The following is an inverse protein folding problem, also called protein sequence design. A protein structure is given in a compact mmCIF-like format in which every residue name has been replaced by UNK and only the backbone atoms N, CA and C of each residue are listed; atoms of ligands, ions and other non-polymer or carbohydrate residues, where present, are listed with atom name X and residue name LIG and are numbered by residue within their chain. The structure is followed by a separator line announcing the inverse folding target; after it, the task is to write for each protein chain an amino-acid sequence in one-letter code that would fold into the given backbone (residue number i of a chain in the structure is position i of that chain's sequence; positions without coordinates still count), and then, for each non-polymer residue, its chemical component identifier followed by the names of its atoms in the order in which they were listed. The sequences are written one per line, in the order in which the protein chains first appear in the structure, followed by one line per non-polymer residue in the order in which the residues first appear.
data_IF_915478075804
#
_entry.id   IF_915478075804
#
_cell.length_a   1.000
_cell.length_b   1.000
_cell.length_c   1.000
_cell.angle_alpha   90.00
_cell.angle_beta   90.00
_cell.angle_gamma   90.00
#
_symmetry.space_group_name_H-M   'P 1'
#
loop_
_entity.id
_entity.type
_entity.pdbx_description
1 polymer ?
#
# COMPACT_ATOMS: atom_id res chain seq x y z
N UNK A 1 -25.24 20.35 -28.28
CA UNK A 1 -24.05 20.33 -29.13
C UNK A 1 -23.90 18.75 -29.62
N UNK A 2 -23.56 18.66 -30.68
CA UNK A 2 -23.26 17.29 -31.21
C UNK A 2 -21.89 17.36 -30.79
N UNK A 3 -21.33 15.89 -30.29
CA UNK A 3 -20.31 15.56 -29.50
C UNK A 3 -19.30 15.39 -30.88
N UNK A 4 -18.33 16.14 -30.63
CA UNK A 4 -17.15 15.96 -32.11
C UNK A 4 -17.10 14.33 -32.73
N UNK A 5 -16.52 14.30 -33.36
CA UNK A 5 -15.93 13.06 -33.93
C UNK A 5 -14.92 12.10 -33.16
N UNK A 6 -13.57 13.11 -32.97
CA UNK A 6 -12.78 12.45 -31.84
C UNK A 6 -13.37 11.73 -30.68
N UNK A 7 -14.42 12.70 -29.82
CA UNK A 7 -14.60 12.35 -28.62
C UNK A 7 -15.27 11.25 -28.46
N UNK A 8 -16.40 10.18 -29.23
CA UNK A 8 -17.07 9.50 -29.94
C UNK A 8 -16.04 8.35 -29.98
N UNK A 9 -14.91 8.17 -31.22
CA UNK A 9 -14.08 7.40 -31.19
C UNK A 9 -12.92 7.26 -29.82
N UNK A 10 -12.51 8.39 -28.72
CA UNK A 10 -12.05 7.81 -27.63
C UNK A 10 -12.43 6.94 -26.50
N UNK A 11 -13.93 7.79 -27.00
CA UNK A 11 -14.58 7.32 -25.48
C UNK A 11 -14.68 5.60 -26.06
N UNK A 12 -15.36 5.16 -27.13
CA UNK A 12 -15.57 3.51 -26.99
C UNK A 12 -14.06 3.00 -27.27
N UNK A 13 -12.83 3.67 -27.94
CA UNK A 13 -11.52 3.19 -27.77
C UNK A 13 -10.94 2.90 -26.21
N UNK A 14 -11.26 3.70 -25.31
CA UNK A 14 -10.84 3.27 -23.76
C UNK A 14 -12.10 2.26 -23.65
N UNK A 15 -13.54 2.56 -24.31
CA UNK A 15 -14.19 1.19 -23.04
C UNK A 15 -13.95 -0.27 -23.60
N UNK A 16 -13.61 -0.31 -24.81
CA UNK A 16 -13.33 -1.45 -25.60
C UNK A 16 -11.60 -2.08 -24.51
N UNK A 17 -10.75 -1.60 -24.62
CA UNK A 17 -9.58 -1.30 -23.92
C UNK A 17 -9.95 -1.90 -22.59
N UNK A 18 -10.19 -1.30 -21.72
CA UNK A 18 -10.86 -1.43 -20.32
C UNK A 18 -11.73 -2.85 -20.02
N UNK A 19 -12.48 -3.10 -21.03
CA UNK A 19 -13.04 -5.01 -21.36
C UNK A 19 -12.89 -5.79 -21.92
N UNK A 20 -11.63 -5.56 -22.22
CA UNK A 20 -10.31 -6.43 -22.64
C UNK A 20 -9.07 -6.83 -21.62
N UNK A 21 -9.06 -5.46 -20.73
CA UNK A 21 -8.22 -5.68 -19.61
C UNK A 21 -9.04 -7.09 -18.95
N UNK A 22 -10.17 -6.24 -18.83
CA UNK A 22 -11.22 -6.93 -17.54
C UNK A 22 -11.67 -7.93 -17.46
N UNK A 23 -11.61 -8.65 -19.25
CA UNK A 23 -12.27 -10.04 -19.61
C UNK A 23 -10.76 -11.09 -19.79
N UNK A 24 -9.97 -11.04 -19.75
CA UNK A 24 -8.84 -11.55 -19.11
C UNK A 24 -8.33 -11.69 -17.92
N UNK A 25 -9.08 -10.92 -16.63
CA UNK A 25 -8.94 -10.92 -15.65
C UNK A 25 -7.89 -9.90 -15.15
N UNK A 26 -6.92 -9.45 -16.06
CA UNK A 26 -5.38 -8.80 -15.78
C UNK A 26 -5.81 -7.45 -15.51
N UNK A 27 -6.86 -6.68 -14.72
CA UNK A 27 -7.30 -5.44 -14.21
C UNK A 27 -6.35 -5.25 -13.19
N UNK A 28 -5.63 -4.31 -12.68
CA UNK A 28 -5.09 -3.66 -11.46
C UNK A 28 -5.73 -2.72 -11.24
N UNK A 29 -5.84 -3.05 -9.74
CA UNK A 29 -7.09 -2.24 -8.72
C UNK A 29 -6.09 -1.39 -8.13
N UNK A 30 -4.67 -1.05 -7.98
CA UNK A 30 -4.11 -0.13 -7.55
C UNK A 30 -4.85 1.19 -7.65
N UNK A 31 -5.21 1.51 -8.11
CA UNK A 31 -6.17 3.18 -8.56
C UNK A 31 -7.49 2.32 -9.36
N UNK A 32 -8.67 3.26 -8.48
CA UNK A 32 -10.31 2.71 -8.94
C UNK A 32 -10.54 3.74 -9.74
N UNK A 33 -11.18 3.19 -11.16
CA UNK A 33 -12.06 4.09 -11.82
C UNK A 33 -12.60 5.34 -11.62
N UNK A 34 -13.00 6.58 -12.21
CA UNK A 34 -13.62 7.16 -11.90
C UNK A 34 -15.01 7.57 -12.80
N UNK A 35 -16.20 7.28 -11.94
CA UNK A 35 -16.78 7.00 -12.99
C UNK A 35 -17.40 8.11 -13.74
N UNK A 36 -17.78 7.55 -14.85
CA UNK A 36 -18.20 9.00 -16.13
C UNK A 36 -16.92 9.63 -16.86
N UNK A 37 -15.93 8.89 -16.11
CA UNK A 37 -14.19 9.76 -16.48
C UNK A 37 -13.27 8.37 -17.11
N UNK A 38 -13.21 7.73 -18.33
CA UNK A 38 -12.76 6.29 -18.14
C UNK A 38 -11.05 6.77 -18.69
N UNK A 39 -10.37 8.12 -18.61
CA UNK A 39 -9.48 7.94 -18.58
C UNK A 39 -8.82 8.53 -17.56
N UNK A 40 -9.35 8.35 -16.39
CA UNK A 40 -9.66 8.37 -14.86
C UNK A 40 -8.86 7.49 -14.12
N UNK A 41 -8.13 7.89 -13.04
CA UNK A 41 -8.18 6.74 -11.83
C UNK A 41 -7.93 7.55 -10.27
N UNK A 42 -8.29 7.00 -9.67
CA UNK A 42 -7.71 7.50 -8.13
C UNK A 42 -7.86 6.64 -7.16
N UNK A 43 -7.53 6.97 -6.09
CA UNK A 43 -6.75 6.37 -4.89
C UNK A 43 -7.75 7.13 -3.57
N UNK A 44 -7.35 6.62 -2.77
CA UNK A 44 -7.78 7.38 -1.41
C UNK A 44 -7.10 8.65 -0.87
N UNK A 45 -5.83 8.50 -1.05
CA UNK A 45 -5.38 10.16 -1.27
C UNK A 45 -5.70 11.05 -2.14
N UNK A 46 -5.88 10.86 -3.33
CA UNK A 46 -6.08 12.02 -4.59
C UNK A 46 -7.85 11.95 -4.48
N UNK A 47 -8.78 11.36 -3.85
CA UNK A 47 -9.88 11.36 -3.75
C UNK A 47 -10.20 12.24 -2.43
N UNK A 48 -9.45 12.66 -1.53
CA UNK A 48 -8.89 13.30 -0.70
C UNK A 48 -9.23 15.20 -1.07
N UNK A 49 -9.10 15.06 -1.94
CA UNK A 49 -8.87 16.40 -1.99
C UNK A 49 -10.38 16.96 -3.04
N UNK A 50 -11.26 15.73 -3.55
CA UNK A 50 -12.89 15.88 -3.69
C UNK A 50 -13.67 17.23 -3.02
N UNK A 51 -13.58 16.85 -1.69
CA UNK A 51 -14.25 17.67 -0.75
C UNK A 51 -14.09 19.35 -0.75
N UNK A 52 -13.20 19.93 -0.90
CA UNK A 52 -12.35 21.60 -1.34
C UNK A 52 -12.64 21.97 -3.03
N UNK A 53 -13.36 20.64 -3.53
CA UNK A 53 -13.78 20.99 -5.43
C UNK A 53 -13.30 22.02 -6.14
N UNK A 54 -11.66 21.49 -6.11
CA UNK A 54 -10.55 22.19 -6.91
C UNK A 54 -10.92 22.68 -8.29
N UNK A 55 -9.98 23.76 -8.07
CA UNK A 55 -10.86 24.57 -9.15
C UNK A 55 -9.15 25.65 -10.19
N UNK A 56 -9.41 25.95 -11.76
CA UNK A 56 -8.43 26.55 -11.90
C UNK A 56 -6.98 25.92 -11.85
N UNK A 57 -5.77 26.25 -11.50
CA UNK A 57 -4.33 25.53 -11.66
C UNK A 57 -4.25 23.97 -10.22
N UNK A 58 -5.11 23.77 -9.39
CA UNK A 58 -5.51 22.70 -8.57
C UNK A 58 -6.32 21.72 -9.44
N UNK A 59 -7.45 21.86 -9.69
CA UNK A 59 -8.66 21.28 -11.00
C UNK A 59 -7.44 20.88 -11.98
N UNK A 60 -6.66 21.37 -12.48
CA UNK A 60 -5.60 21.20 -13.63
C UNK A 60 -4.85 19.94 -13.25
N UNK A 61 -4.03 20.19 -11.61
CA UNK A 61 -3.22 19.17 -11.34
C UNK A 61 -3.95 17.92 -10.86
N UNK A 62 -5.03 18.37 -10.34
CA UNK A 62 -6.09 16.67 -10.00
C UNK A 62 -5.93 15.85 -10.84
N UNK A 63 -6.43 16.53 -12.36
CA UNK A 63 -6.71 15.85 -13.18
C UNK A 63 -5.63 15.16 -13.61
N UNK A 64 -4.26 15.98 -14.05
CA UNK A 64 -2.99 15.76 -13.73
C UNK A 64 -2.67 14.17 -13.63
N UNK A 65 -2.89 14.31 -11.93
CA UNK A 65 -2.34 12.94 -11.31
C UNK A 65 -3.30 11.96 -11.82
N UNK A 66 -4.58 12.03 -11.79
CA UNK A 66 -5.72 10.84 -11.74
C UNK A 66 -5.32 10.39 -13.52
N UNK A 67 -4.96 11.05 -13.87
CA UNK A 67 -4.64 10.56 -15.77
C UNK A 67 -3.17 9.81 -15.62
N UNK A 68 -2.57 10.53 -14.83
CA UNK A 68 -0.79 9.76 -14.51
C UNK A 68 -1.34 8.22 -14.17
N UNK A 69 -2.24 8.04 -13.08
CA UNK A 69 -2.56 7.12 -12.59
C UNK A 69 -3.29 6.07 -13.38
N UNK A 70 -3.72 6.42 -14.17
CA UNK A 70 -5.04 5.71 -15.32
C UNK A 70 -3.95 5.17 -16.41
N UNK A 71 -2.85 5.67 -16.47
CA UNK A 71 -1.74 5.62 -17.93
C UNK A 71 -0.68 4.09 -17.01
N UNK A 72 -0.55 4.77 -15.56
CA UNK A 72 0.35 3.86 -14.97
C UNK A 72 -0.26 2.34 -14.75
N UNK A 73 -1.52 2.23 -14.09
CA UNK A 73 -2.01 1.08 -14.01
C UNK A 73 -2.56 0.60 -15.93
N UNK A 74 -2.58 1.29 -16.39
CA UNK A 74 -2.55 0.59 -17.72
C UNK A 74 -1.64 -0.24 -18.88
N UNK A 75 0.04 0.64 -18.22
CA UNK A 75 0.94 0.13 -18.59
C UNK A 75 0.92 -1.51 -17.87
N UNK A 76 0.95 -1.62 -16.85
CA UNK A 76 0.60 -2.54 -15.82
C UNK A 76 -0.44 -3.52 -16.49
N UNK A 77 -1.41 -3.53 -16.82
CA UNK A 77 -2.54 -4.27 -17.80
C UNK A 77 -2.33 -4.56 -18.77
N UNK A 78 -1.78 -3.96 -19.71
CA UNK A 78 -1.75 -4.45 -21.32
C UNK A 78 -0.07 -4.99 -20.87
N UNK A 79 0.90 -5.06 -20.15
CA UNK A 79 1.91 -5.71 -19.75
C UNK A 79 1.86 -7.56 -19.65
N UNK A 80 0.62 -7.41 -19.01
CA UNK A 80 -0.07 -8.76 -17.87
C UNK A 80 -0.98 -9.65 -19.64
N UNK A 81 -1.38 -8.74 -20.38
CA UNK A 81 -2.21 -9.46 -21.33
C UNK A 81 -1.56 -10.45 -22.21
N UNK A 82 -2.32 -11.78 -22.21
CA UNK A 82 -1.69 -12.91 -23.19
C UNK A 82 -1.22 -12.28 -24.35
N UNK A 83 0.00 -12.40 -25.13
CA UNK A 83 0.47 -12.59 -26.27
C UNK A 83 -0.61 -12.64 -27.09
N UNK A 84 -0.30 -11.56 -28.57
CA UNK A 84 -1.67 -11.91 -29.25
C UNK A 84 -2.62 -11.41 -28.88
N UNK A 85 -3.30 -10.79 -27.80
CA UNK A 85 -4.62 -10.49 -27.20
C UNK A 85 -4.84 -8.99 -28.49
N UNK A 86 -6.05 -9.24 -29.25
CA UNK A 86 -6.60 -8.34 -30.35
C UNK A 86 -6.80 -7.19 -29.09
N UNK A 87 -6.01 -5.60 -29.68
CA UNK A 87 -6.53 -4.79 -29.18
C UNK A 87 -7.57 -4.09 -30.27
N UNK A 88 -8.25 -3.08 -29.04
CA UNK A 88 -9.14 -1.87 -30.21
C UNK A 88 -8.23 -1.25 -31.16
N UNK A 89 -9.14 -0.52 -32.25
CA UNK A 89 -8.30 -0.06 -33.56
C UNK A 89 -7.81 1.27 -32.98
N UNK A 90 -7.15 1.76 -33.14
CA UNK A 90 -6.49 3.07 -32.73
C UNK A 90 -7.70 4.51 -33.23
N UNK A 91 -7.69 5.27 -32.33
CA UNK A 91 -8.31 6.37 -32.92
C UNK A 91 -7.86 7.04 -34.14
N UNK A 92 -6.48 7.15 -34.45
CA UNK A 92 -5.78 7.24 -35.35
C UNK A 92 -4.58 6.38 -35.77
N UNK A 93 -4.40 6.32 -37.32
CA UNK A 93 -4.14 5.40 -38.10
C UNK A 93 -2.29 5.96 -37.92
N UNK A 94 -2.04 6.68 -36.88
CA UNK A 94 -0.49 7.11 -36.81
C UNK A 94 0.11 6.97 -35.14
N UNK A 95 -0.83 6.36 -34.85
CA UNK A 95 -0.72 5.87 -32.90
C UNK A 95 0.60 4.16 -33.48
N UNK A 96 1.30 4.22 -32.62
CA UNK A 96 2.36 2.79 -32.71
C UNK A 96 1.94 2.08 -31.66
N UNK A 97 1.09 2.15 -30.46
CA UNK A 97 0.64 1.28 -29.17
C UNK A 97 -0.49 1.58 -28.60
N UNK A 98 -1.07 0.71 -27.99
CA UNK A 98 -2.48 0.94 -27.63
C UNK A 98 -2.76 1.94 -25.89
N UNK A 99 -1.24 1.64 -25.66
CA UNK A 99 -0.84 3.24 -24.59
C UNK A 99 -0.33 4.18 -25.26
N UNK A 100 -0.02 4.84 -26.62
CA UNK A 100 0.14 6.05 -27.04
C UNK A 100 -1.70 6.06 -27.49
N UNK A 101 -2.42 5.19 -27.66
CA UNK A 101 -4.01 5.31 -28.38
C UNK A 101 -4.64 6.08 -26.74
N UNK A 102 -4.60 5.60 -25.87
CA UNK A 102 -4.70 5.90 -24.41
C UNK A 102 -4.32 7.40 -23.64
N UNK A 103 -3.16 7.62 -24.24
CA UNK A 103 -2.42 9.02 -23.55
C UNK A 103 -3.45 10.08 -24.72
N UNK A 104 -3.23 9.53 -26.09
CA UNK A 104 -3.85 10.92 -26.91
C UNK A 104 -5.16 10.95 -26.85
N UNK A 105 -6.30 9.47 -26.28
CA UNK A 105 -8.08 10.02 -26.09
C UNK A 105 -8.01 10.32 -24.52
N UNK A 106 -7.20 10.10 -23.78
CA UNK A 106 -7.24 10.96 -22.34
C UNK A 106 -7.17 12.03 -22.57
N UNK A 107 -6.03 12.60 -23.34
CA UNK A 107 -5.97 14.19 -23.65
C UNK A 107 -6.80 15.04 -23.94
N UNK A 108 -7.89 14.40 -25.32
CA UNK A 108 -9.05 14.30 -25.70
C UNK A 108 -10.68 14.66 -24.95
N UNK A 109 -10.36 13.84 -24.08
CA UNK A 109 -11.47 13.34 -23.15
C UNK A 109 -11.61 14.55 -22.28
N UNK A 110 -10.13 14.99 -21.69
CA UNK A 110 -10.08 15.62 -20.89
C UNK A 110 -9.93 17.45 -21.42
N UNK A 111 -9.72 17.59 -22.60
CA UNK A 111 -9.71 19.14 -23.31
C UNK A 111 -11.39 18.95 -23.56
N UNK A 112 -12.39 18.12 -23.55
CA UNK A 112 -13.89 18.26 -23.67
C UNK A 112 -13.99 18.70 -22.71
N UNK A 113 -13.89 17.68 -21.48
CA UNK A 113 -14.49 17.91 -20.18
C UNK A 113 -14.16 18.91 -19.40
N UNK A 114 -12.97 19.92 -19.59
CA UNK A 114 -12.61 20.92 -19.29
C UNK A 114 -13.35 22.45 -20.06
N UNK A 115 -13.80 21.91 -21.22
CA UNK A 115 -14.41 22.84 -21.99
C UNK A 115 -16.10 22.97 -21.20
N UNK A 116 -16.13 22.00 -20.40
CA UNK A 116 -17.90 21.98 -20.03
C UNK A 116 -17.95 22.53 -18.27
N UNK A 117 -18.98 23.36 -18.60
CA UNK A 117 -19.61 23.89 -17.09
C UNK A 117 -19.59 22.58 -16.08
N UNK A 118 -19.21 23.12 -14.91
CA UNK A 118 -19.50 22.01 -13.56
C UNK A 118 -18.38 20.96 -13.36
N UNK A 119 -17.44 21.09 -14.23
CA UNK A 119 -16.54 19.91 -13.99
C UNK A 119 -16.05 19.13 -12.80
N UNK A 120 -15.28 20.38 -12.24
CA UNK A 120 -15.33 20.23 -10.26
C UNK A 120 -16.29 19.17 -9.74
N UNK A 121 -17.45 19.70 -9.61
CA UNK A 121 -18.45 19.21 -9.11
C UNK A 121 -18.41 18.02 -9.24
N UNK A 122 -19.02 17.45 -10.93
CA UNK A 122 -19.23 16.19 -11.46
C UNK A 122 -17.65 15.33 -11.27
N UNK A 123 -16.59 15.54 -11.53
CA UNK A 123 -15.57 15.12 -10.69
C UNK A 123 -15.28 14.56 -9.11
N UNK A 124 -15.74 15.97 -8.61
CA UNK A 124 -15.76 15.51 -6.96
C UNK A 124 -16.40 14.76 -6.58
N UNK A 125 -18.23 14.56 -7.33
CA UNK A 125 -18.99 13.69 -7.10
C UNK A 125 -18.74 12.23 -7.41
N UNK A 126 -17.73 12.20 -8.41
CA UNK A 126 -17.37 11.16 -9.15
C UNK A 126 -15.49 10.11 -8.34
N UNK A 127 -15.30 11.32 -8.17
CA UNK A 127 -13.74 10.90 -7.13
C UNK A 127 -13.61 10.50 -5.97
N UNK A 128 -14.57 8.65 -5.68
CA UNK A 128 -14.67 8.29 -4.74
C UNK A 128 -13.78 6.93 -4.69
N UNK A 129 -13.59 6.65 -3.82
CA UNK A 129 -12.68 5.27 -3.33
C UNK A 129 -13.59 4.89 -2.48
N UNK A 130 -14.55 3.00 -2.67
CA UNK A 130 -15.12 2.67 -1.36
C UNK A 130 -14.44 1.98 -0.57
N UNK A 131 -15.09 1.57 0.74
CA UNK A 131 -14.28 1.16 1.92
C UNK A 131 -14.41 -0.67 1.69
N UNK A 132 -13.49 -1.26 1.57
CA UNK A 132 -12.71 -2.72 1.54
C UNK A 132 -13.89 -3.40 2.28
N UNK A 133 -14.83 -2.83 3.49
CA UNK A 133 -15.75 -3.44 3.78
C UNK A 133 -16.74 -3.29 3.56
N UNK A 134 -17.54 -5.11 3.40
CA UNK A 134 -18.45 -5.16 2.87
C UNK A 134 -19.90 -4.77 3.56
N UNK A 135 -20.68 -3.97 3.64
CA UNK A 135 -22.19 -3.80 4.37
C UNK A 135 -22.96 -4.82 4.30
N UNK A 136 -22.93 -5.56 3.67
CA UNK A 136 -24.19 -6.89 3.45
C UNK A 136 -24.00 -7.92 4.22
N UNK A 137 -22.11 -7.93 4.35
CA UNK A 137 -21.90 -8.92 5.34
C UNK A 137 -21.76 -8.71 6.65
N UNK A 138 -21.89 -7.47 7.02
CA UNK A 138 -22.22 -6.76 8.50
C UNK A 138 -23.71 -7.04 9.08
N UNK A 139 -24.34 -6.81 7.99
CA UNK A 139 -25.35 -6.66 7.75
C UNK A 139 -26.28 -8.25 8.29
N UNK A 140 -25.32 -9.43 7.50
CA UNK A 140 -26.29 -10.90 7.97
C UNK A 140 -25.42 -11.24 8.90
N UNK A 141 -23.98 -10.79 8.60
CA UNK A 141 -23.18 -11.53 9.87
C UNK A 141 -23.58 -10.84 11.74
N UNK A 142 -24.62 -10.56 11.74
CA UNK A 142 -25.02 -9.44 13.01
C UNK A 142 -24.07 -8.71 13.84
N UNK A 143 -23.46 -8.05 13.07
CA UNK A 143 -22.02 -7.43 13.33
C UNK A 143 -22.34 -6.57 14.75
N UNK A 144 -23.51 -5.57 14.35
CA UNK A 144 -24.04 -4.65 15.96
C UNK A 144 -23.88 -5.53 17.19
N UNK A 145 -24.48 -6.87 16.83
CA UNK A 145 -24.37 -7.78 18.59
C UNK A 145 -23.81 -8.36 18.32
N UNK A 146 -22.48 -8.66 17.52
CA UNK A 146 -20.99 -9.32 17.92
C UNK A 146 -19.83 -8.31 18.24
N UNK A 147 -19.92 -7.05 18.17
CA UNK A 147 -19.45 -5.71 18.21
C UNK A 147 -18.49 -6.24 19.28
N UNK A 148 -19.35 -5.82 20.52
CA UNK A 148 -18.71 -5.58 21.94
C UNK A 148 -17.56 -7.16 22.13
N UNK A 149 -18.21 -8.53 21.99
CA UNK A 149 -17.06 -9.63 22.18
C UNK A 149 -15.98 -9.55 21.21
N UNK A 150 -16.05 -9.21 20.02
CA UNK A 150 -15.12 -9.04 18.65
C UNK A 150 -14.05 -8.14 19.79
N UNK A 151 -14.69 -6.88 19.42
CA UNK A 151 -13.91 -5.83 20.72
C UNK A 151 -13.15 -6.13 21.80
N UNK A 152 -13.70 -7.01 22.92
CA UNK A 152 -12.60 -7.24 23.51
C UNK A 152 -11.52 -8.43 23.13
N UNK A 153 -12.16 -9.53 22.26
CA UNK A 153 -11.33 -10.27 22.01
C UNK A 153 -9.70 -9.72 21.36
N UNK A 154 -9.86 -8.34 20.42
CA UNK A 154 -9.10 -7.84 19.53
C UNK A 154 -8.18 -7.45 20.98
N UNK A 155 -8.64 -6.56 21.86
CA UNK A 155 -8.09 -5.55 22.99
C UNK A 155 -7.13 -6.54 23.92
N UNK A 156 -8.00 -7.97 23.67
CA UNK A 156 -7.28 -8.56 25.01
C UNK A 156 -6.12 -9.80 24.30
N UNK A 157 -6.24 -9.75 22.81
CA UNK A 157 -4.87 -10.50 22.10
C UNK A 157 -4.06 -9.24 21.54
N UNK A 158 -4.16 -8.14 21.47
CA UNK A 158 -3.09 -7.03 21.45
C UNK A 158 -2.67 -7.01 22.48
N UNK A 159 -3.39 -7.16 23.80
CA UNK A 159 -2.75 -6.92 24.88
C UNK A 159 -1.57 -8.07 25.23
N UNK A 160 -1.75 -9.22 25.40
CA UNK A 160 -1.34 -10.46 24.97
C UNK A 160 -0.09 -10.67 23.89
N UNK A 161 -0.69 -9.78 23.09
CA UNK A 161 1.22 -10.63 21.61
C UNK A 161 1.73 -9.61 21.94
N UNK A 162 1.51 -8.29 22.55
CA UNK A 162 2.48 -7.04 22.42
C UNK A 162 3.46 -6.61 23.78
N UNK A 163 2.78 -7.18 24.60
CA UNK A 163 3.37 -7.61 25.95
C UNK A 163 4.38 -7.33 26.09
N UNK A 164 5.46 -8.05 25.29
CA UNK A 164 6.48 -8.11 25.44
C UNK A 164 7.13 -6.98 24.48
N UNK A 165 7.27 -5.93 24.02
CA UNK A 165 7.12 -4.44 23.08
C UNK A 165 8.48 -3.69 23.93
N UNK A 166 7.82 -3.56 25.27
CA UNK A 166 8.72 -2.81 26.63
C UNK A 166 9.92 -3.90 26.98
N UNK A 167 10.09 -4.72 26.62
CA UNK A 167 11.49 -5.60 26.75
C UNK A 167 12.56 -5.15 26.08
N UNK A 168 13.39 -4.98 26.53
CA UNK A 168 14.75 -4.63 25.63
C UNK A 168 15.06 -5.95 24.73
N UNK A 169 15.01 -5.45 23.17
CA UNK A 169 15.64 -6.44 22.24
C UNK A 169 16.27 -7.48 22.75
N UNK A 170 17.76 -7.47 23.42
CA UNK A 170 18.52 -8.25 23.75
C UNK A 170 17.96 -9.72 25.20
N UNK A 171 16.38 -9.24 25.26
CA UNK A 171 15.79 -9.88 26.13
C UNK A 171 14.99 -10.55 25.88
N UNK A 172 14.73 -10.83 24.52
CA UNK A 172 14.13 -10.98 24.23
C UNK A 172 14.16 -12.71 23.52
N UNK A 173 13.01 -13.65 23.97
CA UNK A 173 13.82 -14.99 23.45
C UNK A 173 14.18 -15.24 21.88
N UNK A 174 14.80 -16.27 21.79
CA UNK A 174 15.35 -16.94 20.34
C UNK A 174 15.27 -18.13 20.19
N UNK A 175 14.31 -17.82 19.65
CA UNK A 175 13.93 -19.67 18.65
C UNK A 175 15.04 -20.00 17.90
N UNK A 176 15.62 -19.22 17.34
CA UNK A 176 16.61 -19.47 15.83
C UNK A 176 17.85 -18.78 15.72
N UNK A 177 18.05 -18.25 14.96
CA UNK A 177 19.47 -17.41 14.90
C UNK A 177 19.32 -16.01 14.43
N UNK A 178 19.12 -15.14 14.64
CA UNK A 178 18.91 -13.42 14.96
C UNK A 178 19.99 -13.54 13.61
N UNK A 179 19.08 -12.88 12.44
CA UNK A 179 19.71 -12.44 11.16
C UNK A 179 19.18 -11.09 10.91
N UNK A 180 20.20 -10.35 10.40
CA UNK A 180 20.06 -8.59 10.33
C UNK A 180 19.85 -8.80 8.60
N UNK A 181 18.92 -8.28 7.76
CA UNK A 181 18.60 -8.05 6.87
C UNK A 181 19.41 -6.52 6.43
N UNK A 182 20.20 -6.43 6.49
CA UNK A 182 20.56 -4.69 6.04
C UNK A 182 20.35 -4.18 4.37
N UNK A 183 20.40 -3.09 4.36
CA UNK A 183 20.68 -2.42 3.35
C UNK A 183 21.34 -2.91 2.46
N UNK A 184 21.56 -2.38 0.99
CA UNK A 184 23.13 -2.08 0.34
C UNK A 184 24.16 -1.26 0.94
N UNK A 185 25.39 -1.54 0.80
CA UNK A 185 26.40 -0.65 1.63
C UNK A 185 26.81 0.78 1.06
N UNK A 186 26.12 0.85 0.19
CA UNK A 186 26.45 2.32 -0.94
C UNK A 186 24.91 3.09 -0.36
N UNK A 187 24.18 2.44 0.41
CA UNK A 187 22.94 3.08 1.23
C UNK A 187 23.39 4.21 1.55
N UNK A 188 23.07 5.59 1.86
CA UNK A 188 23.73 6.61 2.85
C UNK A 188 22.50 5.89 4.32
N UNK A 189 22.83 6.80 5.43
CA UNK A 189 22.09 6.48 6.65
C UNK A 189 21.47 7.83 6.58
N UNK A 190 20.56 8.18 7.63
CA UNK A 190 19.93 8.95 8.17
C UNK A 190 20.31 10.16 7.73
N UNK A 191 20.91 11.65 7.43
CA UNK A 191 20.94 12.60 7.52
C UNK A 191 20.04 14.03 7.24
N UNK A 192 19.99 14.42 9.19
CA UNK A 192 18.71 15.39 8.83
C UNK A 192 19.12 16.98 7.94
N UNK A 193 20.04 17.32 7.92
CA UNK A 193 20.55 18.18 7.03
C UNK A 193 20.16 18.27 5.88
N UNK A 194 21.17 17.07 5.50
CA UNK A 194 20.56 16.58 3.54
C UNK A 194 19.43 16.67 3.18
N UNK A 195 18.94 15.91 4.24
CA UNK A 195 17.40 15.31 4.03
C UNK A 195 15.65 16.68 4.22
N UNK A 196 16.63 17.49 5.21
CA UNK A 196 15.08 18.76 4.91
C UNK A 196 15.96 19.86 3.64
N UNK A 197 16.85 19.53 3.79
CA UNK A 197 17.20 20.37 2.21
C UNK A 197 16.71 19.96 1.03
N UNK A 198 16.86 18.74 0.82
CA UNK A 198 16.42 17.65 -0.45
C UNK A 198 14.94 18.32 -0.42
N UNK A 199 14.42 18.00 0.94
CA UNK A 199 12.41 18.11 0.69
C UNK A 199 12.05 19.62 0.75
N UNK A 200 13.20 20.55 1.24
CA UNK A 200 12.56 22.01 0.94
C UNK A 200 12.79 22.28 -0.94
N UNK A 201 13.67 21.63 -1.15
CA UNK A 201 13.72 22.09 -2.57
C UNK A 201 13.18 20.99 -3.40
N UNK A 202 12.10 20.15 -3.10
CA UNK A 202 11.30 19.40 -3.86
C UNK A 202 10.44 20.73 -4.50
N UNK A 203 9.74 20.61 -6.25
CA UNK A 203 8.60 21.49 -6.45
C UNK A 203 7.44 20.55 -6.49
N UNK A 204 6.47 21.67 -5.71
CA UNK A 204 5.12 20.73 -5.63
C UNK A 204 4.13 21.64 -6.59
N UNK A 205 3.40 21.04 -6.65
CA UNK A 205 1.66 21.16 -7.68
C UNK A 205 1.10 22.09 -7.06
N UNK A 206 0.16 22.25 -7.80
CA UNK A 206 -1.11 23.27 -7.01
C UNK A 206 -2.10 22.63 -5.96
N UNK A 207 -1.70 21.24 -6.03
CA UNK A 207 -2.52 20.48 -4.80
C UNK A 207 -1.29 20.59 -3.70
N UNK A 208 -0.06 21.11 -4.08
CA UNK A 208 1.24 20.65 -2.09
C UNK A 208 1.77 19.20 -2.74
N UNK A 209 1.35 18.57 -3.46
CA UNK A 209 2.29 17.67 -3.66
C UNK A 209 3.63 17.51 -4.73
N UNK A 210 4.42 16.98 -3.92
CA UNK A 210 5.77 17.33 -4.31
C UNK A 210 5.85 16.07 -5.00
N UNK A 211 7.06 16.64 -6.18
CA UNK A 211 7.32 16.24 -7.41
C UNK A 211 9.24 15.51 -6.90
N UNK A 212 9.06 14.69 -7.10
CA UNK A 212 10.54 13.94 -7.10
C UNK A 212 10.80 13.33 -7.97
N UNK A 213 12.14 13.82 -8.45
CA UNK A 213 13.02 12.85 -9.52
C UNK A 213 13.27 11.16 -8.79
N UNK A 214 13.80 10.81 -9.85
CA UNK A 214 13.95 9.50 -9.80
C UNK A 214 15.56 9.41 -8.60
N UNK A 215 16.49 9.80 -8.38
CA UNK A 215 17.32 10.27 -8.06
C UNK A 215 17.17 10.34 -6.59
N UNK A 216 15.96 11.25 -6.39
CA UNK A 216 15.66 12.23 -5.41
C UNK A 216 15.32 11.44 -4.27
N UNK A 217 13.82 10.42 -5.49
CA UNK A 217 13.40 9.40 -4.52
C UNK A 217 14.10 8.14 -3.80
N UNK A 218 14.99 7.71 -4.40
CA UNK A 218 16.18 6.85 -4.13
C UNK A 218 16.80 7.58 -3.27
N UNK A 219 17.35 8.26 -3.05
CA UNK A 219 18.70 9.11 -2.26
C UNK A 219 17.22 8.96 -0.87
N UNK A 220 16.05 9.28 -0.71
CA UNK A 220 14.91 9.46 0.54
C UNK A 220 15.16 7.73 0.52
N UNK A 221 14.96 6.73 -0.61
CA UNK A 221 14.29 5.88 0.01
C UNK A 221 15.67 4.84 0.81
N UNK A 222 17.00 5.63 0.05
CA UNK A 222 18.14 4.77 1.04
C UNK A 222 18.43 5.17 2.31
N UNK A 223 18.61 6.57 2.47
CA UNK A 223 18.75 7.11 3.80
C UNK A 223 17.59 6.24 4.92
N UNK A 224 16.30 6.06 4.87
CA UNK A 224 15.28 5.53 5.85
C UNK A 224 15.25 4.22 5.34
N UNK A 225 15.85 3.88 4.66
CA UNK A 225 15.58 2.07 4.51
C UNK A 225 16.23 1.10 5.78
N UNK A 226 14.99 0.18 6.51
CA UNK A 226 14.95 -0.22 8.04
C UNK A 226 15.90 -1.40 7.92
N UNK A 227 16.70 -1.91 9.24
CA UNK A 227 17.38 -3.52 8.96
C UNK A 227 16.25 -3.97 9.36
N UNK A 228 16.39 -5.05 8.58
CA UNK A 228 15.40 -6.25 9.67
C UNK A 228 15.97 -7.23 10.08
N UNK A 229 15.83 -7.64 11.24
CA UNK A 229 16.59 -8.35 12.43
C UNK A 229 15.71 -9.13 12.67
N UNK A 230 15.42 -10.67 11.87
CA UNK A 230 14.57 -11.57 12.21
C UNK A 230 15.15 -12.90 12.56
N UNK A 231 14.39 -13.58 13.35
CA UNK A 231 14.80 -14.71 14.16
C UNK A 231 14.44 -15.84 13.30
N UNK A 232 15.24 -16.25 12.84
CA UNK A 232 15.57 -17.34 11.73
C UNK A 232 15.28 -18.67 12.28
N UNK A 233 14.29 -19.71 12.60
CA UNK A 233 13.86 -20.87 13.05
C UNK A 233 13.94 -22.15 12.08
N UNK A 234 13.58 -21.26 10.54
CA UNK A 234 13.38 -21.97 9.51
C UNK A 234 13.06 -21.38 8.40
N UNK A 235 13.04 -22.22 7.30
CA UNK A 235 12.99 -21.21 6.15
C UNK A 235 11.93 -20.68 6.11
N UNK A 236 10.95 -21.13 6.70
CA UNK A 236 10.04 -19.70 6.58
C UNK A 236 9.65 -18.27 6.83
N UNK A 237 11.20 -17.64 8.03
CA UNK A 237 11.70 -16.84 8.26
C UNK A 237 12.59 -16.00 7.60
N UNK A 238 12.49 -16.87 6.50
CA UNK A 238 13.75 -16.09 5.76
C UNK A 238 12.76 -15.34 4.39
N UNK A 239 12.95 -13.53 4.85
CA UNK A 239 12.58 -13.12 3.38
C UNK A 239 12.70 -13.47 2.15
N UNK A 240 12.10 -12.83 1.32
CA UNK A 240 12.54 -13.36 -0.11
C UNK A 240 12.14 -12.82 -1.19
N UNK A 241 12.52 -13.18 -2.55
CA UNK A 241 12.25 -12.25 -3.82
C UNK A 241 10.57 -12.66 -4.20
N UNK A 242 9.63 -12.41 -4.14
CA UNK A 242 8.46 -12.56 -5.16
C UNK A 242 8.38 -12.85 -6.47
N UNK A 243 8.35 -14.56 -6.82
CA UNK A 243 8.05 -15.35 -7.97
C UNK A 243 7.56 -16.07 -8.39
N UNK A 244 6.79 -16.27 -9.54
CA UNK A 244 6.46 -16.86 -10.16
C UNK A 244 7.45 -18.68 -10.23
N UNK A 245 6.80 -20.03 -10.01
CA UNK A 245 7.73 -20.91 -9.42
C UNK A 245 7.83 -21.42 -11.53
N UNK A 246 8.77 -21.70 -11.87
CA UNK A 246 8.77 -22.55 -13.36
C UNK A 246 8.04 -23.66 -13.53
N UNK A 247 7.62 -24.16 -12.93
CA UNK A 247 6.72 -25.37 -12.75
C UNK A 247 5.26 -24.71 -13.03
N UNK A 248 4.90 -23.33 -13.36
CA UNK A 248 3.19 -23.28 -12.56
C UNK A 248 2.99 -22.97 -11.31
N UNK A 249 2.15 -22.58 -11.36
CA UNK A 249 1.33 -22.50 -9.70
C UNK A 249 0.97 -20.63 -9.68
N UNK A 250 1.01 -21.38 -7.89
CA UNK A 250 1.02 -19.71 -7.26
C UNK A 250 2.01 -19.24 -7.10
N UNK A 251 2.73 -17.42 -6.51
CA UNK A 251 3.66 -17.12 -6.40
C UNK A 251 4.13 -17.61 -5.37
N UNK A 252 5.79 -17.29 -5.36
CA UNK A 252 6.52 -18.12 -3.71
C UNK A 252 7.39 -16.65 -3.59
N UNK A 253 7.99 -16.49 -2.37
CA UNK A 253 8.66 -15.94 -1.97
C UNK A 253 9.89 -16.57 -2.26
N UNK A 254 11.34 -16.47 -2.65
CA UNK A 254 12.34 -17.02 -3.05
C UNK A 254 13.48 -16.32 -2.31
N UNK A 255 13.82 -17.30 -1.19
CA UNK A 255 14.45 -16.81 -0.01
C UNK A 255 16.54 -16.48 -0.20
N UNK A 256 16.48 -17.04 -1.32
CA UNK A 256 17.79 -16.88 -1.82
C UNK A 256 18.18 -15.25 -2.39
N UNK A 257 17.34 -14.85 -2.35
CA UNK A 257 16.89 -13.33 -3.39
C UNK A 257 16.49 -12.31 -2.39
N UNK A 258 16.77 -11.97 -1.01
CA UNK A 258 16.04 -11.22 0.26
C UNK A 258 15.51 -10.01 -0.65
N UNK A 259 14.55 -9.42 -0.35
CA UNK A 259 14.05 -8.03 -1.00
C UNK A 259 13.60 -7.50 -0.29
N UNK A 260 14.08 -5.95 -0.88
CA UNK A 260 12.73 -5.30 0.04
C UNK A 260 12.23 -4.20 -1.12
N UNK A 261 11.23 -4.64 -1.03
CA UNK A 261 9.78 -3.58 -2.31
C UNK A 261 10.07 -2.24 -1.45
N UNK A 262 9.66 -1.33 -2.57
CA UNK A 262 9.80 0.19 -2.13
C UNK A 262 8.73 0.75 -3.05
N UNK A 263 7.97 1.91 -2.24
CA UNK A 263 6.99 2.52 -2.67
C UNK A 263 6.66 3.71 -1.88
N UNK A 264 6.73 4.65 -3.13
CA UNK A 264 6.25 6.19 -2.59
C UNK A 264 4.79 5.95 -2.42
N UNK A 265 4.28 6.89 -1.46
CA UNK A 265 2.78 7.52 -1.16
C UNK A 265 2.90 8.39 -0.48
N UNK A 266 1.62 8.85 -0.12
CA UNK A 266 1.40 10.54 0.32
C UNK A 266 -0.06 10.02 1.34
N UNK A 267 0.33 11.41 2.48
CA UNK A 267 -1.04 11.55 3.19
C UNK A 267 -1.50 12.75 3.65
N UNK A 268 -1.95 13.49 4.26
CA UNK A 268 -3.00 14.74 4.75
C UNK A 268 -2.64 15.05 6.11
N UNK A 269 -1.85 16.09 6.40
CA UNK A 269 -2.00 16.41 7.51
C UNK A 269 -1.96 17.84 7.78
N UNK A 270 -3.48 18.33 8.25
CA UNK A 270 -4.19 19.48 8.13
C UNK A 270 -4.00 20.13 6.29
N UNK A 271 -3.49 21.04 6.17
CA UNK A 271 -3.57 21.86 4.54
C UNK A 271 -2.29 21.12 4.10
N UNK A 272 -1.30 20.18 4.98
CA UNK A 272 -0.31 19.92 3.90
C UNK A 272 -0.34 18.43 3.45
N UNK A 273 0.01 17.92 2.43
CA UNK A 273 0.48 17.07 1.88
C UNK A 273 1.95 16.43 2.57
N UNK A 274 1.91 14.96 2.74
CA UNK A 274 3.13 14.71 3.76
C UNK A 274 3.98 13.71 3.18
N UNK A 275 5.05 13.33 3.07
CA UNK A 275 6.22 12.16 1.62
C UNK A 275 5.51 10.89 3.01
N UNK A 276 5.04 9.62 2.33
CA UNK A 276 4.97 8.37 3.07
C UNK A 276 6.33 7.69 1.96
N UNK A 277 7.36 6.85 2.91
CA UNK A 277 8.42 5.77 2.30
C UNK A 277 7.72 4.67 2.64
N UNK A 278 7.77 3.50 1.81
CA UNK A 278 6.87 2.21 2.80
C UNK A 278 8.08 1.12 1.69
N UNK A 279 8.26 0.28 2.81
CA UNK A 279 9.30 -0.81 2.65
C UNK A 279 8.47 -2.22 2.99
N UNK A 280 8.60 -2.93 1.92
CA UNK A 280 7.59 -4.35 2.00
C UNK A 280 8.42 -5.84 1.95
N UNK A 281 8.41 -6.59 2.66
CA UNK A 281 9.18 -7.75 2.40
C UNK A 281 7.92 -8.69 2.62
N UNK A 282 8.46 -10.20 2.29
CA UNK A 282 7.78 -11.29 1.94
C UNK A 282 8.11 -12.39 2.12
N UNK A 283 7.75 -13.56 3.19
CA UNK A 283 7.91 -14.53 3.68
C UNK A 283 7.44 -15.79 2.99
N UNK A 284 8.02 -16.61 3.10
CA UNK A 284 7.62 -17.75 2.09
C UNK A 284 5.95 -18.64 2.71
N UNK A 285 5.95 -18.38 4.19
CA UNK A 285 4.44 -18.77 4.89
C UNK A 285 4.72 -18.19 6.00
N UNK A 286 3.51 -17.96 7.12
CA UNK A 286 3.25 -18.20 8.13
C UNK A 286 2.85 -19.80 8.64
N UNK A 287 4.22 -20.68 9.25
CA UNK A 287 3.63 -21.92 9.63
C UNK A 287 2.66 -22.09 10.64
N UNK A 288 1.39 -22.99 10.43
CA UNK A 288 0.79 -23.55 11.73
C UNK A 288 1.23 -24.03 12.91
N UNK A 289 0.96 -23.18 14.04
CA UNK A 289 1.19 -23.45 15.31
C UNK A 289 0.02 -24.58 15.73
N UNK A 290 -0.32 -25.55 15.31
CA UNK A 290 -1.19 -26.94 15.47
C UNK A 290 -2.13 -26.60 14.57
N UNK A 291 -3.03 -27.43 14.41
CA UNK A 291 -4.15 -28.18 13.81
C UNK A 291 -5.19 -27.02 13.96
N UNK A 292 -5.89 -26.07 15.31
CA UNK A 292 -6.07 -24.93 14.88
C UNK A 292 -6.23 -23.25 15.16
N UNK A 293 -4.93 -23.59 14.69
CA UNK A 293 -4.32 -22.39 13.62
C UNK A 293 -5.12 -22.03 12.27
N UNK A 294 -5.87 -20.77 12.60
CA UNK A 294 -6.80 -20.63 11.58
C UNK A 294 -5.83 -19.48 10.97
N UNK A 295 -4.94 -18.91 11.58
CA UNK A 295 -3.85 -17.77 10.98
C UNK A 295 -2.77 -18.21 9.60
N UNK A 296 -2.36 -19.41 9.77
CA UNK A 296 -1.77 -20.38 9.48
C UNK A 296 -1.63 -20.29 7.99
N UNK A 297 -0.34 -19.98 6.91
CA UNK A 297 -0.75 -20.39 5.73
C UNK A 297 0.48 -19.91 4.64
N UNK A 298 0.05 -19.93 3.47
CA UNK A 298 1.32 -19.95 1.93
C UNK A 298 0.98 -18.25 2.08
N UNK A 299 2.52 -17.28 2.34
CA UNK A 299 3.01 -16.16 2.27
C UNK A 299 2.87 -15.44 3.37
N UNK A 300 3.76 -14.74 3.92
CA UNK A 300 3.41 -13.63 4.53
C UNK A 300 4.33 -12.66 4.56
N UNK A 301 4.15 -11.37 5.41
CA UNK A 301 4.68 -10.36 4.98
C UNK A 301 4.56 -9.16 6.01
N UNK A 302 5.60 -8.38 5.66
CA UNK A 302 5.50 -7.11 6.92
C UNK A 302 5.89 -5.67 5.90
N UNK A 303 4.60 -4.66 5.99
CA UNK A 303 5.07 -3.23 5.51
C UNK A 303 4.99 -2.55 6.82
N UNK A 304 6.73 -1.59 6.26
CA UNK A 304 6.90 -0.55 7.25
C UNK A 304 7.08 0.81 6.46
N UNK A 305 6.47 1.65 7.17
CA UNK A 305 6.03 2.89 6.84
C UNK A 305 7.00 4.20 7.66
N UNK A 306 7.48 5.06 6.70
CA UNK A 306 7.80 6.19 7.50
C UNK A 306 7.49 7.33 6.80
N UNK A 307 6.60 8.08 7.69
CA UNK A 307 6.09 9.64 7.22
C UNK A 307 7.00 10.29 7.59
N UNK A 308 6.86 11.79 6.70
CA UNK A 308 8.02 12.67 7.06
C UNK A 308 7.39 14.08 6.81
N UNK A 309 7.63 14.83 7.59
CA UNK A 309 7.33 16.35 8.01
C UNK A 309 7.98 17.21 6.90
N UNK A 310 7.85 18.23 7.32
CA UNK A 310 8.13 19.33 5.89
C UNK A 310 9.36 19.25 5.79
N UNK A 311 10.38 19.13 7.10
CA UNK A 311 11.33 19.60 7.47
C UNK A 311 12.20 18.14 6.91
N UNK A 312 11.87 16.79 6.90
CA UNK A 312 12.33 15.86 6.33
C UNK A 312 12.77 14.89 7.56
N UNK A 313 11.97 14.93 9.02
CA UNK A 313 11.94 14.34 9.71
C UNK A 313 11.08 13.54 9.81
N UNK A 314 11.18 11.78 10.74
CA UNK A 314 10.03 10.85 10.64
C UNK A 314 9.32 11.53 11.56
N UNK A 315 7.96 12.05 11.52
CA UNK A 315 6.97 11.87 11.89
C UNK A 315 6.10 11.27 12.11
N UNK A 316 6.00 10.01 11.86
CA UNK A 316 5.62 9.07 12.29
C UNK A 316 6.31 7.71 11.40
N UNK A 317 6.25 6.45 12.35
CA UNK A 317 6.72 5.45 11.45
C UNK A 317 5.49 4.22 11.86
N UNK A 318 4.72 3.29 11.16
CA UNK A 318 4.21 2.57 11.22
C UNK A 318 4.44 1.09 10.97
N UNK A 319 3.60 0.13 11.29
CA UNK A 319 3.56 -1.27 10.20
C UNK A 319 2.11 -1.77 10.31
N UNK A 320 2.02 -2.47 9.37
CA UNK A 320 1.12 -3.70 8.67
C UNK A 320 1.56 -4.67 8.49
N UNK A 321 1.07 -6.27 8.53
CA UNK A 321 1.44 -7.13 7.73
C UNK A 321 1.03 -6.76 6.52
N UNK A 322 1.08 -7.38 5.69
CA UNK A 322 0.67 -7.47 4.07
C UNK A 322 -0.55 -8.01 3.97
N UNK A 323 -1.08 -8.69 4.99
CA UNK A 323 -2.58 -8.67 4.83
C UNK A 323 -4.00 -7.65 5.44
N UNK A 324 -2.99 -6.40 6.10
CA UNK A 324 -3.70 -5.49 6.66
C UNK A 324 -3.87 -5.73 8.38
N UNK A 325 -3.32 -6.60 8.62
CA UNK A 325 -3.87 -6.96 10.24
C UNK A 325 -2.37 -5.97 11.29
N UNK A 326 -2.63 -6.27 12.03
CA UNK A 326 -1.66 -5.79 13.34
C UNK A 326 -0.96 -4.44 13.26
N UNK A 327 -2.08 -3.23 12.86
CA UNK A 327 -1.48 -2.00 12.68
C UNK A 327 -1.06 -1.41 13.88
N UNK A 328 0.52 -1.44 13.56
CA UNK A 328 0.97 -0.68 14.61
C UNK A 328 1.41 0.59 14.44
N UNK A 329 1.76 1.15 15.60
CA UNK A 329 1.80 2.68 15.27
C UNK A 329 3.40 3.51 16.08
N UNK A 330 3.88 4.10 15.69
CA UNK A 330 5.46 4.59 16.63
C UNK A 330 5.31 6.11 16.47
N UNK A 331 4.77 6.48 17.39
CA UNK A 331 4.80 7.87 16.99
C UNK A 331 6.01 9.19 16.97
N UNK A 332 6.21 10.19 16.71
CA UNK A 332 7.74 10.32 16.67
C UNK A 332 7.04 11.38 18.04
N UNK A 333 8.23 12.50 18.77
CA UNK A 333 7.73 13.40 19.71
C UNK A 333 6.63 14.40 19.88
N UNK A 334 6.20 14.30 18.13
CA UNK A 334 5.30 15.71 17.93
C UNK A 334 3.70 14.92 18.04
N UNK A 335 3.75 13.77 18.09
CA UNK A 335 2.36 13.19 17.87
C UNK A 335 2.02 12.32 19.33
N UNK A 336 1.34 12.82 20.47
CA UNK A 336 0.29 12.03 21.77
C UNK A 336 -0.31 11.13 21.22
N UNK A 337 -0.37 9.97 21.23
CA UNK A 337 -1.55 8.90 21.13
C UNK A 337 -3.06 9.65 21.53
N UNK A 338 -3.61 9.45 20.66
CA UNK A 338 -5.15 9.64 21.13
C UNK A 338 -5.68 8.68 21.28
N UNK A 339 -6.35 8.27 22.97
CA UNK A 339 -7.44 7.36 22.93
C UNK A 339 -8.96 7.91 22.43
N UNK A 340 -8.93 6.94 21.13
CA UNK A 340 -10.37 6.97 20.64
C UNK A 340 -11.19 7.36 21.59
N UNK A 341 -11.95 7.97 21.97
CA UNK A 341 -13.06 8.13 22.81
C UNK A 341 -14.31 7.84 21.96
N UNK A 342 -14.22 7.26 21.08
CA UNK A 342 -15.33 6.83 20.26
C UNK A 342 -15.83 5.39 20.36
N UNK A 343 -17.09 5.31 20.89
CA UNK A 343 -17.45 3.92 21.32
C UNK A 343 -17.66 2.91 19.94
N UNK A 344 -17.05 2.13 19.28
CA UNK A 344 -17.09 1.49 18.81
C UNK A 344 -16.47 1.37 17.34
N UNK A 345 -14.78 1.91 17.77
CA UNK A 345 -13.53 1.77 16.81
C UNK A 345 -12.52 0.97 17.97
N UNK A 346 -11.38 0.61 17.24
CA UNK A 346 -10.20 -0.21 17.81
C UNK A 346 -9.39 1.17 18.17
N UNK A 347 -8.39 1.14 19.20
CA UNK A 347 -8.11 2.01 19.53
C UNK A 347 -6.34 2.19 18.78
N UNK A 348 -5.97 3.42 19.23
CA UNK A 348 -4.43 2.99 17.96
C UNK A 348 -3.44 2.49 19.01
N UNK A 349 -2.78 1.55 18.44
CA UNK A 349 -1.89 0.51 19.28
C UNK A 349 -0.72 1.09 18.61
N UNK A 350 -0.15 1.78 20.07
CA UNK A 350 1.44 2.55 20.18
C UNK A 350 2.25 1.58 21.08
N UNK A 351 2.57 0.33 21.15
CA UNK A 351 3.19 -0.79 21.28
C UNK A 351 4.54 -0.06 22.34
N UNK A 352 5.43 0.69 21.50
CA UNK A 352 6.45 1.27 21.90
C UNK A 352 7.05 2.47 21.17
N UNK A 353 8.14 3.13 21.48
CA UNK A 353 8.47 4.24 21.30
C UNK A 353 9.13 4.09 19.62
N UNK A 354 9.10 5.05 19.09
CA UNK A 354 9.45 5.59 17.71
C UNK A 354 11.03 5.13 17.80
N UNK A 355 11.43 5.00 16.68
CA UNK A 355 13.53 4.76 16.03
C UNK A 355 14.01 5.99 16.62
N UNK A 356 15.03 6.18 16.87
CA UNK A 356 15.77 7.04 17.92
C UNK A 356 17.03 7.73 17.19
N UNK A 357 17.44 6.38 16.33
CA UNK A 357 19.25 6.52 15.60
C UNK A 357 19.01 6.72 13.69
N UNK A 358 20.16 6.79 12.98
CA UNK A 358 19.99 6.75 12.10
C UNK A 358 19.66 5.78 11.07
N UNK A 359 19.00 4.56 11.69
CA UNK A 359 18.42 3.41 10.75
C UNK A 359 17.54 2.82 11.27
N UNK A 360 16.28 3.21 11.59
CA UNK A 360 15.54 1.81 11.91
C UNK A 360 15.83 0.37 12.35
N UNK A 361 15.82 -0.40 13.15
CA UNK A 361 16.21 -1.99 13.18
C UNK A 361 15.22 -2.73 13.61
N UNK A 362 13.97 -3.67 12.86
CA UNK A 362 12.96 -4.11 13.38
C UNK A 362 13.39 -5.41 14.07
N UNK A 363 12.81 -5.48 14.94
CA UNK A 363 12.87 -7.20 15.45
C UNK A 363 11.79 -7.54 15.14
N UNK A 364 11.72 -8.96 14.29
CA UNK A 364 11.21 -9.78 14.01
C UNK A 364 10.80 -11.33 14.48
N UNK A 365 9.61 -11.33 14.75
CA UNK A 365 9.89 -12.94 15.85
C UNK A 365 9.49 -13.71 14.56
N UNK A 366 10.46 -14.88 14.77
CA UNK A 366 9.53 -16.36 13.73
C UNK A 366 8.45 -16.67 13.88
N UNK A 367 7.77 -17.03 12.82
CA UNK A 367 7.22 -17.83 12.31
C UNK A 367 6.01 -17.08 12.07
N UNK A 368 5.24 -16.34 13.49
CA UNK A 368 4.41 -15.92 13.09
C UNK A 368 4.52 -14.39 12.38
N UNK A 369 6.23 -14.03 12.53
CA UNK A 369 6.50 -12.96 12.04
C UNK A 369 6.23 -11.23 12.55
N UNK A 370 5.67 -11.37 13.65
CA UNK A 370 5.09 -10.31 14.46
C UNK A 370 6.56 -9.12 14.64
N UNK A 371 6.24 -8.07 14.85
CA UNK A 371 7.13 -6.92 15.11
C UNK A 371 7.21 -7.12 16.56
N UNK A 372 8.93 -7.11 17.22
CA UNK A 372 8.70 -7.24 18.12
C UNK A 372 9.32 -6.02 18.71
N UNK A 373 10.25 -4.94 18.43
CA UNK A 373 11.01 -3.79 18.47
C UNK A 373 10.99 -2.86 17.17
N UNK A 374 10.85 -2.05 17.43
CA UNK A 374 11.74 -1.13 16.46
C UNK A 374 12.78 -0.50 17.06
N UNK A 375 13.49 -0.49 17.69
CA UNK A 375 14.27 -0.14 18.24
C UNK A 375 16.12 0.23 17.93
N UNK A 376 16.48 0.92 18.01
CA UNK A 376 17.95 0.27 17.23
C UNK A 376 18.86 -0.51 18.26
N UNK A 377 18.46 -1.02 19.00
CA UNK A 377 19.83 -1.75 19.84
C UNK A 377 19.38 -3.10 19.67
N UNK A 378 18.61 -3.82 18.67
CA UNK A 378 18.56 -4.99 18.36
C UNK A 378 19.99 -5.85 17.75
N UNK A 379 20.55 -6.83 18.42
CA UNK A 379 21.80 -7.18 18.04
C UNK A 379 21.93 -8.74 17.52
N UNK A 380 22.29 -8.60 16.01
CA UNK A 380 22.28 -9.53 15.37
C UNK A 380 23.35 -10.32 15.33
N UNK A 381 23.51 -11.61 15.18
CA UNK A 381 24.74 -13.09 14.98
C UNK A 381 25.23 -12.45 13.56
N UNK A 382 23.86 -12.64 12.70
CA UNK A 382 24.72 -12.47 11.50
C UNK A 382 24.02 -11.68 10.46
N UNK A 383 24.80 -11.07 9.17
CA UNK A 383 24.17 -10.07 8.31
C UNK A 383 23.81 -10.49 7.06
N UNK A 384 23.16 -10.00 5.88
CA UNK A 384 22.82 -10.20 4.70
C UNK A 384 22.17 -9.20 4.04
N UNK A 385 23.02 -8.34 3.39
CA UNK A 385 22.61 -7.74 2.25
C UNK A 385 21.21 -8.04 1.69
N UNK A 386 20.28 -7.23 1.85
CA UNK A 386 18.61 -7.30 0.81
C UNK A 386 19.01 -6.91 -0.14
N UNK A 387 18.52 -6.75 -1.48
CA UNK A 387 18.21 -6.35 -2.85
C UNK A 387 16.96 -5.24 -2.59
N UNK A 388 16.70 -4.28 -2.87
CA UNK A 388 15.86 -3.20 -3.50
C UNK A 388 15.30 -3.47 -4.76
N UNK A 389 13.62 -3.44 -5.00
CA UNK A 389 13.11 -3.80 -6.22
C UNK A 389 11.44 -2.26 -5.64
N UNK A 390 11.53 -1.73 -7.36
CA UNK A 390 10.08 -0.97 -7.18
C UNK A 390 8.87 -2.28 -6.95
N UNK A 391 7.83 -1.79 -6.02
CA UNK A 391 6.76 -2.65 -5.30
C UNK A 391 5.67 -2.75 -6.35
N UNK A 392 5.71 -1.86 -7.60
CA UNK A 392 5.13 -2.21 -9.24
C UNK A 392 5.98 -3.56 -9.89
N UNK A 393 6.47 -3.77 -9.57
CA UNK A 393 7.84 -5.24 -10.30
C UNK A 393 6.06 -6.10 -9.34
N UNK A 394 6.05 -6.07 -8.16
CA UNK A 394 4.59 -7.67 -7.91
C UNK A 394 3.64 -7.28 -8.51
N UNK A 395 2.99 -6.20 -9.36
CA UNK A 395 1.88 -5.52 -9.95
C UNK A 395 2.30 -6.68 -12.00
N UNK A 396 3.23 -6.77 -11.76
CA UNK A 396 3.57 -7.72 -13.36
C UNK A 396 5.08 -8.66 -13.46
N UNK A 397 4.59 -9.46 -12.41
CA UNK A 397 5.86 -10.44 -12.55
C UNK A 397 6.38 -10.97 -13.71
N UNK A 398 7.58 -11.32 -14.30
CA UNK A 398 8.31 -11.99 -15.43
C UNK A 398 7.49 -13.32 -15.11
N UNK A 399 7.40 -14.60 -16.04
CA UNK A 399 7.04 -15.43 -15.98
C UNK A 399 8.38 -16.14 -16.87
N UNK A 400 8.98 -17.46 -16.36
CA UNK A 400 10.09 -18.15 -16.99
C UNK A 400 9.71 -18.40 -18.53
N UNK A 401 8.51 -18.65 -19.13
CA UNK A 401 8.48 -19.30 -20.60
C UNK A 401 7.91 -17.86 -21.25
N UNK A 402 8.25 -16.81 -20.75
CA UNK A 402 7.66 -15.51 -20.87
C UNK A 402 6.49 -15.09 -20.85
N UNK A 403 5.79 -13.19 -20.99
CA UNK A 403 5.07 -13.07 -20.53
C UNK A 403 4.88 -12.38 -18.97
N UNK A 404 4.31 -11.82 -18.50
CA UNK A 404 4.19 -11.69 -17.28
C UNK A 404 3.01 -11.74 -16.53
N UNK A 405 2.90 -11.42 -15.27
CA UNK A 405 1.35 -11.84 -14.36
C UNK A 405 1.61 -11.21 -13.11
N UNK A 406 0.20 -10.39 -12.71
CA UNK A 406 0.39 -9.82 -11.23
C UNK A 406 0.54 -11.18 -10.58
N UNK A 407 1.01 -10.31 -9.27
CA UNK A 407 1.05 -10.69 -7.84
C UNK A 407 -0.75 -10.92 -7.50
N UNK A 408 -1.39 -10.05 -8.27
CA UNK A 408 -2.21 -9.82 -7.00
C UNK A 408 -3.49 -10.03 -8.35
N UNK A 409 -4.90 -10.93 -7.67
CA UNK A 409 -5.90 -10.85 -8.61
C UNK A 409 -6.72 -9.53 -8.63
N UNK A 410 -8.08 -9.39 -9.60
CA UNK A 410 -8.44 -8.29 -9.90
C UNK A 410 -9.38 -7.73 -8.81
N UNK A 411 -9.87 -8.68 -7.46
CA UNK A 411 -9.87 -8.84 -6.21
C UNK A 411 -9.23 -8.05 -5.09
N UNK A 412 -7.85 -7.46 -5.64
CA UNK A 412 -6.42 -6.83 -4.80
C UNK A 412 -5.91 -8.02 -4.20
N UNK A 413 -6.05 -9.44 -4.13
CA UNK A 413 -6.22 -10.41 -2.77
C UNK A 413 -4.91 -11.25 -3.95
N UNK A 414 -4.04 -11.97 -3.12
CA UNK A 414 -3.00 -12.30 -3.61
C UNK A 414 -3.29 -13.98 -3.62
N UNK A 415 -3.10 -14.58 -4.82
CA UNK A 415 -3.80 -16.20 -4.83
C UNK A 415 -3.29 -17.17 -3.93
N UNK A 416 -3.95 -17.76 -3.32
CA UNK A 416 -3.45 -18.88 -2.16
C UNK A 416 -3.14 -18.43 -1.08
N UNK A 417 -3.15 -17.48 -0.59
CA UNK A 417 -3.23 -16.50 0.62
C UNK A 417 -3.96 -16.88 1.80
N UNK A 418 -5.26 -17.23 1.10
CA UNK A 418 -6.34 -16.97 2.14
C UNK A 418 -6.19 -18.19 3.43
N UNK A 419 -6.65 -17.53 4.48
CA UNK A 419 -6.82 -17.34 5.84
C UNK A 419 -7.80 -18.56 6.24
N UNK A 420 -7.79 -19.44 7.73
CA UNK A 420 -8.78 -19.94 7.97
C UNK A 420 -9.94 -19.55 9.00
N UNK A 421 -9.36 -17.85 9.49
CA UNK A 421 -10.30 -17.20 10.04
C UNK A 421 -11.10 -16.27 8.84
N UNK A 422 -11.00 -16.33 7.49
CA UNK A 422 -12.54 -15.88 6.75
C UNK A 422 -13.54 -16.71 7.48
N UNK A 423 -13.63 -18.09 7.77
CA UNK A 423 -14.91 -18.58 7.98
C UNK A 423 -15.25 -17.85 9.62
N UNK A 424 -14.91 -17.02 10.54
CA UNK A 424 -15.16 -16.74 11.66
C UNK A 424 -15.33 -15.14 11.69
N UNK A 425 -14.16 -14.28 10.66
CA UNK A 425 -14.56 -13.02 10.78
C UNK A 425 -15.09 -12.32 9.88
N UNK A 426 -15.58 -13.14 8.69
CA UNK A 426 -16.30 -12.48 7.59
C UNK A 426 -17.33 -11.94 8.24
N UNK A 427 -17.63 -11.40 9.40
CA UNK A 427 -18.43 -10.53 9.97
C UNK A 427 -18.37 -9.75 9.92
N UNK A 428 -17.55 -9.10 10.19
CA UNK A 428 -16.64 -7.62 10.05
C UNK A 428 -16.51 -7.39 9.00
N UNK A 429 -17.19 -7.73 7.86
CA UNK A 429 -17.37 -7.14 6.27
C UNK A 429 -15.82 -6.79 5.80
N UNK A 430 -14.57 -7.82 6.35
CA UNK A 430 -13.38 -7.93 5.77
C UNK A 430 -12.97 -9.11 4.60
N UNK A 431 -13.25 -8.66 3.20
CA UNK A 431 -13.12 -9.54 2.41
C UNK A 431 -11.69 -10.93 2.79
N UNK A 432 -11.78 -11.98 2.84
CA UNK A 432 -11.05 -12.97 2.74
C UNK A 432 -10.10 -12.18 3.86
N UNK A 433 -10.32 -12.49 5.71
CA UNK A 433 -9.24 -12.13 6.31
C UNK A 433 -8.69 -12.74 6.32
N UNK A 434 -7.03 -11.87 6.68
CA UNK A 434 -6.10 -13.10 6.51
C UNK A 434 -4.99 -13.06 5.18
N UNK A 435 -5.76 -12.87 4.04
CA UNK A 435 -5.54 -12.83 2.67
C UNK A 435 -4.23 -12.11 2.11
N UNK A 436 -3.26 -11.97 1.81
CA UNK A 436 -2.26 -10.80 2.07
C UNK A 436 -2.61 -9.93 0.61
N UNK A 437 -2.46 -9.09 0.37
CA UNK A 437 -3.26 -7.70 -0.36
C UNK A 437 -2.42 -6.61 -1.16
N UNK A 438 -3.43 -6.15 -2.39
CA UNK A 438 -2.45 -5.27 -3.01
C UNK A 438 -2.50 -3.95 -2.59
N UNK A 439 -1.44 -2.91 -2.43
CA UNK A 439 -1.60 -1.22 -1.86
C UNK A 439 -2.73 -0.53 -1.86
N UNK A 440 -2.94 -0.19 -1.09
CA UNK A 440 -4.56 0.38 -1.49
C UNK A 440 -5.85 -0.38 -0.94
N UNK A 441 -5.83 -1.83 -0.64
CA UNK A 441 -6.88 -2.77 0.08
C UNK A 441 -6.36 -3.14 1.30
N UNK A 442 -5.58 -2.43 2.01
CA UNK A 442 -5.55 -2.96 3.28
C UNK A 442 -6.52 -2.14 4.46
N UNK A 443 -7.64 -3.39 4.89
CA UNK A 443 -8.37 -3.07 6.00
C UNK A 443 -7.59 -3.34 7.21
N UNK A 444 -7.28 -2.35 8.12
CA UNK A 444 -6.73 -2.65 8.81
C UNK A 444 -7.23 -2.61 10.77
N UNK A 445 -8.63 -2.58 10.74
CA UNK A 445 -9.29 -3.01 11.63
C UNK A 445 -10.38 -3.76 11.61
N UNK A 446 -11.09 -4.47 12.78
CA UNK A 446 -12.50 -5.17 12.57
C UNK A 446 -13.35 -4.66 13.08
N UNK A 447 -13.13 -3.41 13.95
CA UNK A 447 -14.37 -2.81 14.42
C UNK A 447 -13.82 -1.21 13.68
N UNK A 448 -15.40 -0.94 13.20
CA UNK A 448 -15.27 0.58 12.80
C UNK A 448 -14.69 -0.11 11.19
N UNK A 449 -14.31 1.61 10.07
CA UNK A 449 -13.93 1.32 9.28
C UNK A 449 -12.64 1.91 9.58
N UNK A 450 -11.22 1.51 8.82
CA UNK A 450 -9.94 1.73 9.18
C UNK A 450 -8.79 0.93 7.65
N UNK A 451 -8.43 1.88 6.82
CA UNK A 451 -7.38 1.38 5.98
C UNK A 451 -6.02 1.77 6.32
N UNK A 452 -4.92 1.31 5.29
CA UNK A 452 -4.27 1.63 5.48
C UNK A 452 -3.15 3.01 4.66
N UNK A 453 -3.68 3.20 3.69
CA UNK A 453 -3.96 4.21 2.43
C UNK A 453 -4.63 5.84 3.12
N UNK A 454 -5.30 5.49 4.46
CA UNK A 454 -6.54 6.37 4.72
C UNK A 454 -5.55 7.83 4.73
N UNK A 455 -5.92 8.86 4.00
CA UNK A 455 -5.20 10.07 3.94
C UNK A 455 -5.38 11.22 5.17
N UNK A 456 -6.43 10.94 6.31
CA UNK A 456 -6.19 11.46 7.11
C UNK A 456 -6.47 10.56 8.27
N UNK A 457 -5.37 9.43 7.98
CA UNK A 457 -5.18 8.78 9.19
C UNK A 457 -4.43 8.87 10.85
N UNK A 458 -3.78 9.90 10.30
CA UNK A 458 -2.97 10.67 11.45
C UNK A 458 -3.99 11.51 12.65
N UNK A 459 -4.35 11.92 11.61
CA UNK A 459 -5.55 13.19 12.67
C UNK A 459 -6.86 11.96 13.03
N UNK A 460 -7.09 11.41 12.30
CA UNK A 460 -8.08 10.10 13.26
C UNK A 460 -7.55 9.37 14.24
N UNK A 461 -5.99 8.73 14.30
CA UNK A 461 -5.23 7.94 15.15
C UNK A 461 -4.95 8.90 16.56
N UNK A 462 -4.41 10.41 15.84
CA UNK A 462 -3.69 10.96 17.11
C UNK A 462 -4.41 12.43 17.52
N UNK A 463 -4.00 12.96 18.65
CA UNK A 463 -4.12 14.34 19.18
C UNK A 463 -3.11 15.09 18.52
N UNK A 464 -3.63 15.97 17.57
CA UNK A 464 -3.02 16.70 16.70
C UNK A 464 -3.90 18.23 17.09
N UNK A 465 -2.89 19.32 17.54
CA UNK A 465 -2.57 20.24 18.31
C UNK A 465 -3.88 21.08 16.43
N UNK A 466 -4.75 22.22 16.51
CA UNK A 466 -4.96 22.72 15.76
C UNK A 466 -3.71 24.02 15.69
N UNK A 467 -3.28 24.49 14.58
CA UNK A 467 -2.11 24.84 14.50
C UNK A 467 -2.59 26.06 14.71
#
# INVERSE_FOLDING_TARGET
MSQPPDYRACLRFMEELDETVRSHGVSDVQHRPVAGFPYLRTDRFLASFAPERPQGAELKAWLDRMQAAALEDLTVELANLPAGTPLPPHPRDSLASALDGAKYCADRLREHDLARPGLADRLADAATVPAEYRSWQRTVGLYYLSLMAVQRGVDRWQAETFADFGTAPSELPIAGKLTAYVPPPDSPAFDQPRISELIRSLPRDALGIPHLEERQRQLLFDAFAPTWVIDVASNADRPGRMVYPPTGGIAEADPTRPTVYRLLSFTRFHDQVLLQLNYAIWFPERPADGYFDLLGGHLDGLIWRVTLDREGRPLLFDSIHQCGCYHLFFPGGALPPARTGVTFAEDTLVPGASPQGDRARLRVAHSTHYLQSAEDTAVASSEITYRFADYDELRSLPLIFGGRRSLFGSDGIVAGTRRGERFVLWPMGVPEPGAMRQWGHHATAFVGERHFDDPRLIETSFRVQTP
#
